data_IF_213203089447
#
_entry.id   IF_213203089447
#
_cell.length_a   1.000
_cell.length_b   1.000
_cell.length_c   1.000
_cell.angle_alpha   90.00
_cell.angle_beta   90.00
_cell.angle_gamma   90.00
#
_symmetry.space_group_name_H-M   'P 1'
#
loop_
_entity.id
_entity.type
_entity.pdbx_description
1 polymer ?
#
# COMPACT_ATOMS: atom_id res chain seq x y z
N UNK A 1 -44.82 -2.03 5.80
CA UNK A 1 -44.69 -0.78 6.30
C UNK A 1 -45.21 -0.84 7.60
N UNK A 2 -44.87 -0.81 9.06
CA UNK A 2 -44.97 -0.96 9.99
C UNK A 2 -44.81 0.56 10.80
N UNK A 3 -46.03 0.83 10.90
CA UNK A 3 -46.82 2.68 11.94
C UNK A 3 -45.87 2.69 12.80
N UNK A 4 -45.69 4.20 12.91
CA UNK A 4 -44.72 4.34 14.23
C UNK A 4 -45.80 3.64 16.02
N UNK A 5 -46.67 3.65 15.74
CA UNK A 5 -47.72 3.46 16.39
C UNK A 5 -47.53 2.14 17.29
N UNK A 6 -47.36 1.08 15.89
CA UNK A 6 -47.08 -0.27 16.44
C UNK A 6 -45.91 -0.71 16.51
N UNK A 7 -44.76 -0.43 16.28
CA UNK A 7 -43.42 -0.27 17.55
C UNK A 7 -43.38 0.39 18.86
N UNK A 8 -43.89 1.28 19.27
CA UNK A 8 -44.20 1.68 20.10
C UNK A 8 -45.34 0.83 21.54
N UNK A 9 -46.41 0.17 20.34
CA UNK A 9 -47.04 -0.90 21.24
C UNK A 9 -46.36 -2.17 21.23
N UNK A 10 -45.67 -2.25 20.31
CA UNK A 10 -44.26 -3.91 20.17
C UNK A 10 -43.17 -3.43 21.49
N UNK A 11 -42.87 -1.93 21.84
CA UNK A 11 -41.49 -1.82 22.58
C UNK A 11 -43.03 -2.15 24.09
N UNK A 12 -43.64 -1.41 24.44
CA UNK A 12 -44.19 -1.52 25.57
C UNK A 12 -44.83 -3.01 26.16
N UNK A 13 -45.46 -4.01 25.14
CA UNK A 13 -45.00 -5.43 25.34
C UNK A 13 -43.55 -6.09 25.52
N UNK A 14 -43.42 -5.71 25.23
CA UNK A 14 -41.63 -6.37 25.24
C UNK A 14 -40.80 -5.78 26.69
N UNK A 15 -41.43 -4.51 26.95
CA UNK A 15 -40.93 -4.16 28.78
C UNK A 15 -41.80 -4.78 29.93
N UNK A 16 -43.28 -5.01 29.87
CA UNK A 16 -43.75 -5.38 30.13
C UNK A 16 -43.88 -7.09 30.37
N UNK A 17 -43.25 -7.81 29.25
CA UNK A 17 -43.19 -9.10 28.94
C UNK A 17 -41.40 -9.73 30.47
N UNK A 18 -40.85 -8.93 29.58
CA UNK A 18 -39.25 -9.17 30.09
C UNK A 18 -39.03 -7.95 31.74
N UNK A 19 -40.45 -7.24 32.05
CA UNK A 19 -40.16 -6.79 32.97
C UNK A 19 -38.78 -5.43 33.52
N UNK A 20 -38.12 -5.43 32.47
CA UNK A 20 -36.77 -4.66 32.21
C UNK A 20 -37.08 -2.97 31.48
N UNK A 21 -36.05 -2.63 31.24
CA UNK A 21 -36.58 -0.98 30.67
C UNK A 21 -35.91 -1.44 29.58
N UNK A 22 -36.06 -0.84 28.69
CA UNK A 22 -35.86 -0.14 27.49
C UNK A 22 -34.07 -0.17 27.60
N UNK A 23 -34.10 0.70 28.19
CA UNK A 23 -32.29 0.97 28.41
C UNK A 23 -31.40 -0.30 28.91
N UNK A 24 -31.97 -0.32 29.98
CA UNK A 24 -31.77 -2.19 30.15
C UNK A 24 -31.37 -2.94 29.13
N UNK A 25 -32.29 -3.39 28.30
CA UNK A 25 -32.21 -4.44 27.45
C UNK A 25 -30.83 -3.91 26.08
N UNK A 26 -31.05 -2.17 25.88
CA UNK A 26 -30.26 -1.89 25.12
C UNK A 26 -29.09 -2.07 25.89
N UNK A 27 -28.69 -1.87 26.86
CA UNK A 27 -27.52 -2.22 27.69
C UNK A 27 -26.75 -3.65 27.54
N UNK A 28 -27.58 -4.32 27.31
CA UNK A 28 -27.60 -5.95 27.46
C UNK A 28 -26.84 -6.49 26.39
N UNK A 29 -27.91 -5.58 25.15
CA UNK A 29 -27.58 -5.88 23.72
C UNK A 29 -26.11 -5.45 23.32
N UNK A 30 -26.07 -4.06 24.05
CA UNK A 30 -24.71 -3.30 23.39
C UNK A 30 -23.56 -4.25 24.65
N UNK A 31 -23.60 -4.94 25.74
CA UNK A 31 -22.69 -5.48 26.38
C UNK A 31 -22.00 -6.80 25.73
N UNK A 32 -23.28 -7.15 25.35
CA UNK A 32 -23.41 -8.60 24.45
C UNK A 32 -22.48 -8.87 23.44
N UNK A 33 -22.59 -7.22 22.56
CA UNK A 33 -22.01 -6.99 21.27
C UNK A 33 -20.42 -6.72 21.67
N UNK A 34 -20.69 -6.29 22.58
CA UNK A 34 -19.13 -5.45 23.03
C UNK A 34 -18.13 -7.04 23.61
N UNK A 35 -18.85 -8.21 23.77
CA UNK A 35 -18.55 -9.51 24.37
C UNK A 35 -17.88 -10.26 22.88
N UNK A 36 -18.79 -10.09 22.69
CA UNK A 36 -18.48 -10.70 20.61
C UNK A 36 -17.25 -11.05 20.26
N UNK A 37 -16.21 -11.73 20.55
CA UNK A 37 -14.57 -11.92 20.22
C UNK A 37 -14.61 -11.13 18.69
N UNK A 38 -15.67 -11.35 17.50
CA UNK A 38 -14.90 -10.58 16.50
C UNK A 38 -15.28 -9.04 16.64
N UNK A 39 -15.92 -8.63 16.97
CA UNK A 39 -16.53 -7.13 17.61
C UNK A 39 -14.93 -6.58 18.40
N UNK A 40 -14.58 -7.30 19.05
CA UNK A 40 -13.73 -6.82 19.72
C UNK A 40 -12.03 -7.00 19.38
N UNK A 41 -12.18 -7.95 18.11
CA UNK A 41 -10.65 -8.10 17.37
C UNK A 41 -10.90 -6.74 16.41
N UNK A 42 -12.11 -6.58 15.80
CA UNK A 42 -12.40 -5.55 14.69
C UNK A 42 -12.10 -4.04 14.83
N UNK A 43 -12.51 -3.99 16.56
CA UNK A 43 -12.37 -2.70 17.23
C UNK A 43 -10.55 -2.68 17.36
N UNK A 44 -10.19 -3.50 18.00
CA UNK A 44 -8.33 -3.28 17.86
C UNK A 44 -8.18 -3.10 16.79
N UNK A 45 -8.22 -4.09 16.00
CA UNK A 45 -7.82 -3.76 14.21
C UNK A 45 -8.19 -2.31 13.88
N UNK A 46 -9.00 -1.73 13.96
CA UNK A 46 -9.60 -0.48 14.05
C UNK A 46 -8.59 0.72 14.66
N UNK A 47 -8.42 0.28 16.21
CA UNK A 47 -7.62 1.15 16.78
C UNK A 47 -6.05 1.39 16.27
N UNK A 48 -5.53 0.09 16.03
CA UNK A 48 -4.03 -0.05 16.05
C UNK A 48 -4.35 0.89 13.94
N UNK A 49 -5.06 0.81 13.26
CA UNK A 49 -4.93 1.13 12.03
C UNK A 49 -5.01 2.67 12.66
N UNK A 50 -5.78 3.42 12.82
CA UNK A 50 -6.13 4.75 13.76
C UNK A 50 -4.63 5.40 14.19
N UNK A 51 -4.10 4.61 15.29
CA UNK A 51 -2.90 4.68 15.35
C UNK A 51 -1.52 5.21 14.64
N UNK A 52 -1.70 4.50 13.54
CA UNK A 52 -0.86 4.26 12.40
C UNK A 52 -1.04 5.25 11.40
N UNK A 53 -2.37 5.47 11.19
CA UNK A 53 -2.66 6.81 10.57
C UNK A 53 -2.35 8.06 11.15
N UNK A 54 -2.47 8.07 12.61
CA UNK A 54 -1.94 9.30 13.08
C UNK A 54 -0.17 9.65 12.77
N UNK A 55 0.10 8.08 13.44
CA UNK A 55 1.70 8.27 12.86
C UNK A 55 1.74 8.46 12.04
N UNK A 56 1.85 8.59 10.40
CA UNK A 56 1.97 8.83 9.39
C UNK A 56 1.49 10.19 8.58
N UNK A 57 0.31 10.83 9.16
CA UNK A 57 0.10 11.94 8.90
C UNK A 57 1.21 12.82 9.88
N UNK A 58 1.74 12.40 11.24
CA UNK A 58 2.73 13.61 11.39
C UNK A 58 3.54 13.30 10.86
N UNK A 59 4.26 12.13 10.44
CA UNK A 59 5.66 11.73 9.57
C UNK A 59 5.88 12.52 7.98
N UNK A 60 4.24 12.93 7.74
CA UNK A 60 3.82 13.87 6.20
C UNK A 60 3.86 15.09 6.55
N UNK A 61 3.15 15.49 7.77
CA UNK A 61 3.46 16.99 8.08
C UNK A 61 5.00 17.26 8.51
N UNK A 62 5.94 16.32 9.26
CA UNK A 62 7.17 16.76 9.46
C UNK A 62 7.84 17.02 8.14
N UNK A 63 7.86 16.70 6.96
CA UNK A 63 8.56 16.24 6.05
C UNK A 63 8.24 17.30 5.39
N UNK A 64 6.87 17.71 4.98
CA UNK A 64 6.50 19.16 4.44
C UNK A 64 6.96 20.45 4.95
N UNK A 65 7.15 20.27 6.22
CA UNK A 65 8.19 21.14 7.41
C UNK A 65 9.61 21.65 6.78
N UNK A 66 9.71 20.17 6.53
CA UNK A 66 11.45 20.00 6.16
C UNK A 66 11.44 20.66 4.40
N UNK A 67 10.78 20.87 4.05
CA UNK A 67 10.56 21.28 2.29
C UNK A 67 10.26 22.35 2.72
N UNK A 68 9.84 23.18 3.24
CA UNK A 68 9.06 24.67 3.22
C UNK A 68 10.71 25.22 3.85
N UNK A 69 11.36 24.36 4.65
CA UNK A 69 12.60 25.01 5.37
C UNK A 69 13.76 24.87 4.50
N UNK A 70 13.76 23.79 3.85
CA UNK A 70 14.98 23.80 2.42
C UNK A 70 14.70 24.71 1.60
N UNK A 71 13.65 24.62 0.80
CA UNK A 71 13.17 26.13 0.02
C UNK A 71 12.98 27.38 0.19
N UNK A 72 13.11 27.67 1.27
CA UNK A 72 13.59 28.83 2.76
C UNK A 72 14.36 29.15 2.27
N UNK A 73 15.59 28.32 2.76
CA UNK A 73 16.92 28.53 2.64
C UNK A 73 18.03 28.47 1.33
N UNK A 74 16.91 27.86 0.27
CA UNK A 74 17.50 28.16 -1.12
C UNK A 74 17.36 29.43 -1.27
N UNK A 75 16.44 30.44 -1.28
CA UNK A 75 15.72 31.37 -1.38
C UNK A 75 16.84 32.37 -0.88
N UNK A 76 17.25 32.07 0.37
CA UNK A 76 18.28 32.68 1.32
C UNK A 76 19.29 33.09 0.75
N UNK A 77 19.73 31.69 0.15
CA UNK A 77 21.00 31.66 -0.69
C UNK A 77 21.07 32.13 -1.92
N UNK A 78 19.99 32.10 -2.79
CA UNK A 78 19.78 32.83 -3.86
C UNK A 78 20.09 34.37 -4.09
N UNK A 79 19.18 34.90 -2.72
CA UNK A 79 19.50 35.93 -2.65
C UNK A 79 20.63 37.01 -2.31
N UNK A 80 21.27 35.91 -1.45
CA UNK A 80 22.85 36.70 -1.06
C UNK A 80 24.18 36.36 -3.00
N UNK A 81 23.68 35.20 -3.11
CA UNK A 81 24.42 35.15 -4.84
C UNK A 81 23.57 36.11 -5.42
N UNK A 82 22.61 36.66 -5.64
CA UNK A 82 22.35 38.02 -6.50
C UNK A 82 22.83 39.32 -6.20
N UNK A 83 22.75 39.36 -4.87
CA UNK A 83 23.65 40.26 -3.82
C UNK A 83 25.38 40.62 -4.62
N UNK A 84 25.97 39.11 -4.21
CA UNK A 84 27.38 39.19 -4.72
C UNK A 84 27.47 39.75 -5.93
N UNK A 85 26.80 39.19 -6.92
CA UNK A 85 26.82 39.34 -8.04
C UNK A 85 26.66 41.09 -8.75
N UNK A 86 25.99 41.93 -8.27
CA UNK A 86 25.86 42.75 -8.26
C UNK A 86 26.58 43.95 -7.56
N UNK A 87 27.25 43.33 -6.51
CA UNK A 87 28.50 44.60 -5.70
C UNK A 87 29.40 43.87 -7.00
N UNK A 88 30.14 43.06 -7.41
CA UNK A 88 31.30 42.88 -8.27
C UNK A 88 30.47 43.17 -9.53
N UNK A 89 29.52 44.19 -9.82
CA UNK A 89 29.05 44.41 -11.33
C UNK A 89 28.62 43.45 -12.67
N UNK A 90 28.40 42.36 -11.85
CA UNK A 90 27.86 41.21 -13.16
C UNK A 90 26.24 41.25 -12.60
N UNK A 91 25.76 40.29 -13.78
CA UNK A 91 24.08 40.44 -13.60
C UNK A 91 24.18 38.83 -13.18
N UNK A 92 23.40 38.21 -12.26
CA UNK A 92 22.77 37.36 -12.02
C UNK A 92 21.72 36.27 -13.08
N UNK A 93 22.36 35.45 -13.41
CA UNK A 93 21.02 34.87 -14.41
C UNK A 93 20.94 33.50 -13.93
N UNK A 94 19.37 33.01 -13.50
CA UNK A 94 19.09 31.52 -13.50
C UNK A 94 18.51 31.11 -14.84
N UNK A 95 19.97 30.58 -15.45
CA UNK A 95 19.43 29.58 -16.64
C UNK A 95 20.77 28.81 -16.54
N UNK A 96 20.54 27.70 -16.68
CA UNK A 96 20.80 26.26 -17.43
C UNK A 96 21.38 26.48 -18.32
N UNK A 97 22.62 26.24 -18.89
CA UNK A 97 23.87 26.27 -19.87
C UNK A 97 23.55 26.35 -21.86
N UNK A 98 22.24 26.00 -21.58
CA UNK A 98 21.74 25.25 -22.94
C UNK A 98 21.07 26.59 -24.01
N UNK A 99 21.27 27.99 -23.26
CA UNK A 99 20.97 29.10 -24.42
C UNK A 99 21.89 29.82 -24.92
N UNK A 100 23.27 29.67 -24.97
CA UNK A 100 24.44 30.08 -25.75
C UNK A 100 24.59 29.22 -27.11
N UNK A 101 24.05 30.34 -27.86
CA UNK A 101 24.51 30.09 -29.57
C UNK A 101 25.21 29.22 -29.55
N UNK A 102 25.34 28.65 -30.26
CA UNK A 102 26.39 27.13 -30.48
C UNK A 102 27.62 27.98 -31.48
N UNK A 103 28.68 27.50 -29.85
CA UNK A 103 30.10 28.30 -30.15
C UNK A 103 30.72 26.81 -30.41
N UNK A 104 31.10 26.60 -31.82
CA UNK A 104 31.35 25.11 -32.57
C UNK A 104 32.31 24.31 -31.64
N UNK A 105 31.05 23.16 -31.29
CA UNK A 105 31.51 22.22 -30.87
C UNK A 105 32.47 21.39 -32.07
N UNK A 106 34.15 21.55 -31.60
CA UNK A 106 34.85 21.13 -32.24
C UNK A 106 34.73 19.23 -32.05
N UNK A 107 34.16 18.76 -32.94
CA UNK A 107 33.98 16.83 -32.75
C UNK A 107 35.15 16.81 -33.05
N UNK A 108 35.58 16.14 -32.99
CA UNK A 108 36.95 14.60 -33.42
C UNK A 108 36.14 13.81 -33.67
N UNK A 109 35.73 13.28 -35.24
CA UNK A 109 35.15 11.84 -35.68
C UNK A 109 36.31 11.09 -35.96
N UNK A 110 36.63 9.93 -34.82
CA UNK A 110 37.41 9.03 -34.56
C UNK A 110 36.70 7.73 -35.90
N UNK A 111 36.96 7.68 -36.48
CA UNK A 111 36.57 6.58 -37.85
C UNK A 111 36.10 5.10 -37.16
N UNK A 112 35.38 4.63 -36.41
CA UNK A 112 34.92 3.08 -36.62
C UNK A 112 35.21 2.55 -37.25
N UNK A 113 36.87 1.69 -37.25
CA UNK A 113 36.85 0.95 -37.66
C UNK A 113 36.43 -1.06 -36.87
N UNK A 114 35.45 -1.39 -37.41
CA UNK A 114 35.24 -2.85 -37.17
C UNK A 114 35.33 -3.51 -35.71
N UNK A 115 34.94 -4.35 -35.09
CA UNK A 115 34.31 -5.58 -34.95
C UNK A 115 34.95 -5.68 -33.21
N UNK A 116 33.69 -6.22 -32.58
CA UNK A 116 34.01 -7.62 -31.19
C UNK A 116 33.80 -7.35 -30.33
N UNK A 117 32.68 -7.45 -29.69
CA UNK A 117 32.18 -8.18 -28.25
C UNK A 117 32.97 -7.83 -27.34
N UNK A 118 32.27 -6.97 -26.50
CA UNK A 118 32.37 -7.12 -24.71
C UNK A 118 30.84 -6.77 -24.08
N UNK A 119 30.17 -8.46 -23.57
CA UNK A 119 29.30 -8.67 -22.85
C UNK A 119 29.06 -7.09 -22.12
N UNK A 120 27.63 -6.87 -22.05
CA UNK A 120 27.24 -6.15 -21.12
C UNK A 120 26.85 -6.50 -19.48
N UNK A 121 28.44 -6.18 -18.87
CA UNK A 121 28.54 -6.25 -17.45
C UNK A 121 27.73 -5.19 -17.22
N UNK A 122 26.82 -4.92 -16.30
CA UNK A 122 26.63 -4.13 -14.99
C UNK A 122 27.64 -4.07 -14.02
N UNK A 123 28.35 -2.91 -14.09
CA UNK A 123 29.16 -2.29 -12.97
C UNK A 123 30.15 -1.10 -13.39
N UNK A 124 29.74 -0.04 -12.62
CA UNK A 124 30.62 1.13 -12.25
C UNK A 124 30.83 2.12 -13.27
N UNK A 125 30.44 3.45 -12.92
CA UNK A 125 30.94 4.35 -12.74
C UNK A 125 32.18 5.26 -13.42
N UNK A 126 32.32 5.47 -14.38
CA UNK A 126 32.83 6.66 -14.70
C UNK A 126 32.21 8.13 -15.46
N UNK A 127 32.03 8.81 -14.87
CA UNK A 127 32.27 10.35 -14.80
C UNK A 127 31.75 11.02 -16.24
N UNK A 128 31.12 11.80 -16.56
CA UNK A 128 31.17 13.06 -17.49
C UNK A 128 29.78 13.77 -17.06
N UNK A 129 29.04 14.24 -16.32
CA UNK A 129 28.80 15.51 -15.94
C UNK A 129 28.05 16.98 -16.81
N UNK A 130 26.60 15.96 -17.10
CA UNK A 130 25.79 16.73 -17.52
C UNK A 130 24.32 17.04 -16.65
N UNK A 131 24.21 17.98 -15.19
CA UNK A 131 23.30 17.92 -14.65
C UNK A 131 22.01 18.77 -15.72
N UNK A 132 20.85 18.84 -15.83
CA UNK A 132 19.40 19.41 -16.00
C UNK A 132 18.59 18.97 -14.86
N UNK A 133 18.44 19.22 -13.71
CA UNK A 133 17.70 19.13 -12.59
C UNK A 133 16.41 19.09 -13.53
N UNK A 134 15.42 17.35 -13.50
CA UNK A 134 14.47 17.48 -13.89
C UNK A 134 14.87 16.22 -15.20
N UNK A 135 15.47 15.17 -15.15
CA UNK A 135 15.09 13.65 -15.38
C UNK A 135 15.05 12.63 -14.50
N UNK A 136 15.71 12.62 -13.36
CA UNK A 136 15.62 11.91 -12.39
C UNK A 136 14.63 11.76 -11.43
N UNK A 137 13.90 12.72 -11.16
CA UNK A 137 12.76 13.20 -10.16
C UNK A 137 11.31 12.48 -11.37
N UNK A 138 11.77 12.65 -12.26
CA UNK A 138 10.62 12.12 -13.47
C UNK A 138 10.22 10.58 -13.55
N UNK A 139 11.51 10.14 -13.75
CA UNK A 139 11.73 8.69 -13.64
C UNK A 139 11.35 7.92 -12.64
N UNK A 140 11.79 8.71 -10.98
CA UNK A 140 11.57 8.14 -9.56
C UNK A 140 10.11 8.86 -9.86
N UNK A 141 9.36 9.57 -9.35
CA UNK A 141 7.95 9.99 -9.74
C UNK A 141 7.32 9.21 -10.56
N UNK A 142 7.61 8.30 -12.26
CA UNK A 142 6.95 7.47 -13.41
C UNK A 142 7.09 6.08 -12.67
N UNK A 143 7.84 5.96 -11.62
CA UNK A 143 8.02 4.56 -11.14
C UNK A 143 7.47 4.67 -9.63
N UNK A 144 7.63 5.68 -8.86
CA UNK A 144 6.21 5.42 -8.00
C UNK A 144 4.92 5.62 -8.49
N UNK A 145 4.72 6.20 -9.60
CA UNK A 145 3.20 6.07 -10.27
C UNK A 145 2.68 5.28 -10.84
N UNK A 146 3.56 4.30 -11.62
CA UNK A 146 3.97 2.86 -11.81
C UNK A 146 3.21 1.84 -10.68
N UNK A 147 4.17 2.09 -9.30
CA UNK A 147 4.00 0.92 -8.16
C UNK A 147 2.02 1.56 -7.66
N UNK A 148 2.36 2.48 -7.42
CA UNK A 148 0.77 3.05 -6.58
C UNK A 148 -0.47 2.72 -7.81
N UNK A 149 -0.29 2.66 -9.25
CA UNK A 149 -0.65 2.11 -10.37
C UNK A 149 -0.80 0.86 -9.98
N UNK A 150 0.06 -0.02 -9.55
CA UNK A 150 -0.37 -1.45 -9.20
C UNK A 150 -0.78 -1.73 -8.07
N UNK A 151 -0.69 -1.15 -6.98
CA UNK A 151 -0.68 -1.65 -5.59
C UNK A 151 -2.71 -0.91 -5.65
N UNK A 152 -2.85 0.28 -6.39
CA UNK A 152 -3.88 0.03 -6.66
C UNK A 152 -5.08 -0.59 -7.46
N UNK A 153 -4.30 -1.62 -8.26
CA UNK A 153 -5.13 -2.43 -8.93
C UNK A 153 -5.10 -3.85 -8.24
N UNK A 154 -3.93 -3.66 -6.65
CA UNK A 154 -4.19 -4.90 -6.69
C UNK A 154 -4.77 -5.34 -5.22
N UNK A 155 -5.74 -3.98 -4.26
CA UNK A 155 -6.41 -3.37 -3.59
C UNK A 155 -7.85 -3.57 -4.40
N UNK A 156 -8.09 -3.06 -5.86
CA UNK A 156 -9.17 -3.37 -6.40
C UNK A 156 -9.39 -4.93 -6.27
N UNK A 157 -8.12 -5.53 -6.61
CA UNK A 157 -8.36 -6.85 -7.09
C UNK A 157 -9.02 -7.88 -5.58
N UNK A 158 -8.48 -7.23 -4.27
CA UNK A 158 -8.63 -7.74 -2.97
C UNK A 158 -10.26 -7.27 -2.82
N UNK A 159 -10.44 -6.27 -2.64
CA UNK A 159 -12.04 -5.52 -2.88
C UNK A 159 -12.68 -6.59 -3.38
N UNK A 160 -12.64 -6.93 -4.86
CA UNK A 160 -13.31 -8.08 -5.54
C UNK A 160 -13.49 -9.26 -4.93
N UNK A 161 -12.18 -9.35 -4.34
CA UNK A 161 -12.10 -10.76 -4.25
C UNK A 161 -12.90 -10.89 -2.66
N UNK A 162 -12.87 -9.64 -2.34
CA UNK A 162 -13.54 -9.95 -0.81
C UNK A 162 -15.12 -9.80 -1.38
N UNK A 163 -15.30 -8.93 -1.69
CA UNK A 163 -17.01 -8.79 -2.47
C UNK A 163 -17.84 -10.07 -2.59
N UNK A 164 -16.60 -11.00 -3.38
CA UNK A 164 -17.13 -11.90 -4.38
C UNK A 164 -17.20 -13.10 -2.90
N UNK A 165 -16.15 -13.23 -1.62
CA UNK A 165 -16.97 -13.81 -0.74
C UNK A 165 -17.76 -13.50 0.08
N UNK A 166 -17.72 -12.39 0.37
CA UNK A 166 -19.45 -12.07 1.13
C UNK A 166 -20.64 -12.27 0.26
N UNK A 167 -20.48 -12.29 -1.04
CA UNK A 167 -21.83 -12.42 -1.98
C UNK A 167 -21.99 -14.06 -1.95
N UNK A 168 -20.92 -14.55 -2.09
CA UNK A 168 -21.21 -16.40 -1.94
C UNK A 168 -21.64 -16.77 -0.02
N UNK A 169 -21.10 -15.82 0.56
CA UNK A 169 -21.76 -15.97 2.38
C UNK A 169 -23.27 -15.91 2.13
N UNK A 170 -24.13 -15.17 1.36
CA UNK A 170 -25.71 -15.09 0.97
C UNK A 170 -26.25 -16.15 0.80
N UNK A 171 -25.10 -17.08 0.28
CA UNK A 171 -25.59 -18.45 -0.87
C UNK A 171 -24.91 -19.40 -0.60
N UNK A 172 -24.76 -19.97 0.58
CA UNK A 172 -25.11 -21.35 1.08
C UNK A 172 -24.67 -21.76 2.52
N UNK A 173 -25.74 -22.55 3.37
CA UNK A 173 -25.74 -23.07 4.39
C UNK A 173 -24.88 -24.24 4.73
N UNK A 174 -23.38 -24.11 5.20
CA UNK A 174 -22.28 -25.24 6.04
C UNK A 174 -21.94 -25.87 4.79
N UNK A 175 -20.80 -26.95 5.92
CA UNK A 175 -20.18 -26.76 6.62
C UNK A 175 -18.64 -26.53 6.92
N UNK A 176 -17.62 -25.80 8.11
CA UNK A 176 -16.76 -25.52 8.61
C UNK A 176 -15.51 -25.71 7.62
N UNK A 177 -14.76 -24.68 7.40
CA UNK A 177 -13.51 -24.52 6.92
C UNK A 177 -12.51 -24.55 8.32
N UNK A 178 -12.24 -25.62 8.77
CA UNK A 178 -11.38 -26.03 9.57
C UNK A 178 -9.87 -25.71 9.12
N UNK A 179 -9.24 -24.51 9.14
CA UNK A 179 -7.94 -24.71 8.67
C UNK A 179 -6.71 -24.06 9.66
N UNK A 180 -7.56 -24.33 10.93
CA UNK A 180 -6.75 -23.92 12.02
C UNK A 180 -6.55 -25.23 13.15
N UNK A 181 -5.75 -26.21 13.01
CA UNK A 181 -5.33 -27.44 13.69
C UNK A 181 -3.73 -27.37 13.13
N UNK A 182 -2.80 -26.50 13.33
CA UNK A 182 -1.60 -26.79 13.41
C UNK A 182 -0.99 -28.68 14.15
N UNK A 183 -0.42 -29.24 13.46
CA UNK A 183 0.46 -30.47 14.11
C UNK A 183 -0.11 -31.77 13.31
N UNK A 184 -1.02 -32.37 12.86
CA UNK A 184 -1.15 -33.62 12.70
C UNK A 184 -1.85 -33.49 11.30
N UNK A 185 -1.43 -34.32 10.40
CA UNK A 185 -1.94 -34.91 9.25
C UNK A 185 -2.79 -35.86 8.85
N UNK A 186 -4.23 -35.95 8.57
CA UNK A 186 -5.24 -36.94 8.47
C UNK A 186 -5.60 -37.55 7.52
N UNK A 187 -5.80 -38.64 7.28
CA UNK A 187 -6.79 -39.43 6.35
C UNK A 187 -8.22 -38.47 5.98
N UNK A 188 -8.41 -38.07 4.71
CA UNK A 188 -9.72 -37.13 4.02
C UNK A 188 -9.08 -35.64 3.91
N UNK A 189 -8.23 -35.64 4.46
CA UNK A 189 -7.69 -34.04 4.47
C UNK A 189 -7.99 -33.44 2.90
N UNK A 190 -7.48 -32.06 2.35
CA UNK A 190 -7.70 -32.25 0.69
C UNK A 190 -6.03 -31.40 0.71
N UNK A 191 -4.73 -32.23 0.34
CA UNK A 191 -3.57 -32.00 0.01
C UNK A 191 -3.04 -31.34 -1.28
N UNK A 192 -1.86 -31.08 -1.30
CA UNK A 192 -1.40 -31.07 -2.76
C UNK A 192 -0.20 -31.92 -2.42
N UNK A 193 -0.44 -33.05 -3.38
CA UNK A 193 0.64 -33.45 -3.76
C UNK A 193 1.78 -33.66 -5.01
N UNK A 194 3.00 -33.61 -4.48
CA UNK A 194 4.07 -33.71 -5.74
C UNK A 194 3.56 -35.22 -6.46
N UNK A 195 3.75 -35.16 -7.70
CA UNK A 195 3.88 -36.63 -8.55
C UNK A 195 5.47 -36.54 -9.05
N UNK A 196 5.30 -37.88 -9.64
CA UNK A 196 7.24 -37.79 -9.90
C UNK A 196 7.56 -36.68 -10.97
N UNK A 197 7.01 -36.58 -11.23
CA UNK A 197 6.39 -35.24 -12.63
C UNK A 197 6.76 -33.54 -12.24
N UNK A 198 7.06 -33.58 -11.03
CA UNK A 198 7.77 -32.24 -10.39
C UNK A 198 6.10 -30.93 -10.64
N UNK A 199 4.92 -31.35 -10.74
CA UNK A 199 4.28 -30.94 -10.91
C UNK A 199 3.26 -30.80 -9.49
N UNK A 200 2.35 -29.73 -8.68
CA UNK A 200 1.70 -29.72 -7.42
C UNK A 200 0.44 -30.71 -8.15
N UNK A 201 -0.27 -31.17 -7.19
CA UNK A 201 -1.28 -31.55 -7.82
C UNK A 201 -2.57 -32.19 -6.32
N UNK A 202 -4.04 -31.49 -6.84
CA UNK A 202 -4.67 -31.12 -5.50
C UNK A 202 -5.07 -32.77 -5.11
N UNK A 203 -5.22 -33.49 -4.11
CA UNK A 203 -5.64 -34.67 -4.16
C UNK A 203 -6.19 -34.80 -2.83
N UNK A 204 -7.01 -36.00 -2.09
CA UNK A 204 -7.55 -36.22 -0.78
C UNK A 204 -6.42 -37.24 -0.61
N UNK A 205 -5.93 -36.96 1.01
CA UNK A 205 -4.80 -37.57 1.56
C UNK A 205 -6.02 -39.04 1.78
N UNK A 206 -5.28 -40.66 1.23
CA UNK A 206 -6.58 -41.63 1.82
C UNK A 206 -5.81 -42.81 2.50
N UNK A 207 -3.91 -42.32 3.23
CA UNK A 207 -3.83 -43.34 3.78
C UNK A 207 -2.19 -43.14 3.97
N UNK A 208 -1.47 -43.13 5.63
CA UNK A 208 -0.28 -42.42 5.72
C UNK A 208 0.41 -43.97 5.95
N UNK A 209 1.03 -44.70 5.56
CA UNK A 209 2.11 -45.53 5.50
C UNK A 209 3.43 -45.19 6.17
N UNK A 210 3.57 -45.57 7.15
CA UNK A 210 4.85 -45.42 7.70
C UNK A 210 5.85 -46.46 7.37
N UNK A 211 7.01 -45.91 6.76
CA UNK A 211 8.13 -46.89 6.11
C UNK A 211 8.97 -47.15 7.65
N UNK A 212 9.73 -48.90 8.22
CA UNK A 212 9.92 -48.71 9.34
C UNK A 212 11.13 -49.36 8.50
#
# INVERSE_FOLDING_TARGET
EMDSQDIKELQQEVMEELGISMEELQEIIDKEVENSEWVRQRKQQLEELEQCMRHKEEEVAHVDQLIDDAMRAINKCETLAKELYSMIGLQYRESSSEDEAPAAAEVIEIPDEEDDDVMSVDSGWKRSSVFPVFPFSFLQLREAMVAMRKSARDVAKFMDAVSKKTSLQEAQKAPENDLNTDGDLKVGMRILGKKRTKTWHKGTLIAIQTVG
#
